data_IF_662250402994
#
_entry.id   IF_662250402994
#
_cell.length_a   1.000
_cell.length_b   1.000
_cell.length_c   1.000
_cell.angle_alpha   90.00
_cell.angle_beta   90.00
_cell.angle_gamma   90.00
#
_symmetry.space_group_name_H-M   'P 1'
#
loop_
_entity.id
_entity.type
_entity.pdbx_description
1 polymer ?
#
# COMPACT_ATOMS: atom_id res chain seq x y z
N UNK A 1 -9.00 17.49 13.22
CA UNK A 1 -7.60 16.53 12.56
C UNK A 1 -8.11 14.73 12.53
N UNK A 2 -9.13 14.39 12.97
CA UNK A 2 -9.14 12.57 12.96
C UNK A 2 -10.05 12.93 12.14
N UNK A 3 -11.16 13.48 11.49
CA UNK A 3 -12.14 12.96 10.19
C UNK A 3 -10.91 12.76 8.80
N UNK A 4 -9.88 13.92 9.36
CA UNK A 4 -9.21 14.05 7.85
C UNK A 4 -8.60 12.82 7.66
N UNK A 5 -7.45 11.80 8.69
CA UNK A 5 -6.69 11.12 8.96
C UNK A 5 -7.88 10.06 8.51
N UNK A 6 -8.95 9.67 8.54
CA UNK A 6 -9.69 8.41 8.35
C UNK A 6 -9.74 8.47 6.87
N UNK A 7 -10.46 9.92 6.96
CA UNK A 7 -11.02 10.06 5.02
C UNK A 7 -9.80 9.41 3.92
N UNK A 8 -8.26 10.11 4.70
CA UNK A 8 -7.21 9.54 3.66
C UNK A 8 -6.93 8.27 4.19
N UNK A 9 -7.12 7.15 5.08
CA UNK A 9 -6.64 6.08 4.96
C UNK A 9 -8.08 5.32 4.23
N UNK A 10 -9.06 5.29 4.29
CA UNK A 10 -9.98 4.79 3.58
C UNK A 10 -10.02 4.89 2.57
N UNK A 11 -9.70 6.17 1.45
CA UNK A 11 -8.92 6.18 0.38
C UNK A 11 -7.99 5.68 -0.09
N UNK A 12 -6.96 5.37 0.74
CA UNK A 12 -5.51 4.68 0.53
C UNK A 12 -6.03 3.09 0.21
N UNK A 13 -7.03 2.69 1.51
CA UNK A 13 -7.49 1.41 1.27
C UNK A 13 -8.03 0.89 0.65
N UNK A 14 -9.23 1.76 -0.28
CA UNK A 14 -9.56 1.61 -1.57
C UNK A 14 -8.79 1.24 -3.22
N UNK A 15 -6.95 1.99 -2.44
CA UNK A 15 -6.40 1.99 -3.78
C UNK A 15 -5.20 0.70 -3.49
N UNK A 16 -5.18 0.42 -2.15
CA UNK A 16 -3.80 -0.99 -2.03
C UNK A 16 -4.67 -1.77 -1.68
N UNK A 17 -5.12 -3.05 -2.12
CA UNK A 17 -6.04 -4.19 -1.55
C UNK A 17 -5.38 -4.78 -0.31
N UNK A 18 -3.73 -4.72 -0.44
CA UNK A 18 -2.87 -5.13 0.78
C UNK A 18 -3.62 -4.31 1.93
N UNK A 19 -4.08 -2.97 2.05
CA UNK A 19 -4.61 -2.41 2.99
C UNK A 19 -5.80 -2.23 3.42
N UNK A 20 -6.51 -3.33 2.36
CA UNK A 20 -8.06 -3.52 2.75
C UNK A 20 -8.26 -4.31 3.98
N UNK A 21 -7.53 -5.03 4.13
CA UNK A 21 -7.74 -5.92 5.55
C UNK A 21 -7.24 -5.32 6.41
N UNK A 22 -6.52 -3.99 6.91
CA UNK A 22 -5.53 -3.92 7.72
C UNK A 22 -7.04 -3.02 8.85
N UNK A 23 -7.07 -3.68 9.63
CA UNK A 23 -7.99 -3.07 10.19
C UNK A 23 -7.23 -2.08 11.59
N UNK A 24 -6.13 -1.28 11.43
CA UNK A 24 -6.21 -0.55 13.10
C UNK A 24 -6.80 0.42 13.33
N UNK A 25 -7.69 0.21 14.55
CA UNK A 25 -7.91 1.19 15.52
C UNK A 25 -7.04 2.12 16.04
N UNK A 26 -7.69 3.58 15.74
CA UNK A 26 -6.88 4.97 15.91
C UNK A 26 -7.75 5.53 17.08
N UNK A 27 -6.92 5.70 18.11
CA UNK A 27 -7.11 6.25 19.79
C UNK A 27 -6.61 7.60 19.60
N UNK A 28 -5.35 7.14 19.67
CA UNK A 28 -4.18 7.99 19.78
C UNK A 28 -3.05 8.48 18.77
N UNK A 29 -2.35 9.42 18.92
CA UNK A 29 -1.07 9.89 18.52
C UNK A 29 -0.18 8.68 18.16
N UNK A 30 -0.14 7.91 18.90
CA UNK A 30 0.63 7.17 18.65
C UNK A 30 -0.08 5.81 17.30
N UNK A 31 -1.06 5.47 17.76
CA UNK A 31 -1.86 4.53 16.87
C UNK A 31 -1.79 5.52 15.43
N UNK A 32 -1.98 6.96 15.15
CA UNK A 32 -1.48 7.49 13.88
C UNK A 32 -0.36 7.45 13.71
N UNK A 33 0.93 7.22 14.45
CA UNK A 33 2.17 6.48 14.00
C UNK A 33 2.19 5.37 13.51
N UNK A 34 2.16 4.49 13.97
CA UNK A 34 1.62 3.33 13.27
C UNK A 34 1.06 3.03 12.57
N UNK A 35 -0.15 3.83 12.40
CA UNK A 35 -0.72 3.72 10.80
C UNK A 35 -0.04 4.08 9.66
N UNK A 36 0.20 5.10 10.02
CA UNK A 36 1.51 5.56 9.12
C UNK A 36 2.48 5.08 8.39
N UNK A 37 3.32 4.34 9.42
CA UNK A 37 4.28 3.32 9.48
C UNK A 37 3.43 1.80 8.18
N UNK A 38 2.54 2.09 9.06
CA UNK A 38 1.94 0.34 8.13
C UNK A 38 1.91 0.54 6.49
N UNK A 39 1.14 1.97 6.38
CA UNK A 39 0.81 2.69 5.03
C UNK A 39 2.23 2.63 4.00
N UNK A 40 3.15 3.17 4.59
CA UNK A 40 4.51 3.32 4.44
C UNK A 40 4.98 2.10 3.61
N UNK A 41 5.12 0.92 4.79
CA UNK A 41 5.67 -0.13 4.51
C UNK A 41 4.66 -1.22 2.94
N UNK A 42 3.11 -0.85 2.86
CA UNK A 42 2.59 -1.35 2.25
C UNK A 42 2.64 -0.27 0.60
N UNK A 43 2.89 0.79 0.55
CA UNK A 43 3.62 1.18 -0.45
C UNK A 43 5.00 1.03 -0.74
N UNK A 44 5.75 0.50 -0.05
CA UNK A 44 7.17 0.31 -0.47
C UNK A 44 6.69 -1.36 -0.83
N UNK A 45 5.79 -2.07 -0.43
CA UNK A 45 6.33 -3.47 -0.72
C UNK A 45 4.96 -3.56 -1.65
N UNK A 46 3.97 -2.17 -2.55
CA UNK A 46 3.52 -2.44 -3.50
C UNK A 46 4.49 -2.14 -4.98
N UNK A 47 5.12 -1.42 -4.67
CA UNK A 47 6.13 -0.88 -5.63
C UNK A 47 7.49 -1.59 -5.72
N UNK A 48 7.84 -2.50 -4.56
CA UNK A 48 8.66 -3.77 -5.14
C UNK A 48 7.90 -4.94 -6.05
N UNK A 49 6.54 -5.63 -5.71
CA UNK A 49 6.04 -6.36 -6.66
C UNK A 49 5.77 -5.38 -8.15
N UNK A 50 5.27 -4.28 -7.91
CA UNK A 50 5.33 -3.51 -9.55
C UNK A 50 6.70 -3.99 -10.03
N UNK A 51 7.68 -3.50 -9.47
CA UNK A 51 9.10 -4.00 -10.29
C UNK A 51 9.51 -4.90 -10.45
N UNK A 52 9.61 -6.00 -9.39
CA UNK A 52 9.32 -7.36 -9.94
C UNK A 52 8.43 -7.87 -10.61
N UNK A 53 7.33 -7.49 -10.94
CA UNK A 53 6.15 -8.03 -12.41
C UNK A 53 6.92 -7.66 -13.64
N UNK A 54 7.41 -6.29 -13.52
CA UNK A 54 7.78 -5.40 -14.62
C UNK A 54 8.99 -5.49 -15.33
N UNK A 55 9.84 -6.30 -14.43
CA UNK A 55 10.82 -6.80 -14.74
C UNK A 55 11.14 -8.80 -15.19
N UNK A 56 9.91 -9.22 -14.44
CA UNK A 56 9.77 -10.55 -15.41
C UNK A 56 8.70 -10.24 -16.88
N UNK A 57 7.98 -9.17 -16.90
CA UNK A 57 7.42 -8.53 -18.26
C UNK A 57 8.43 -8.45 -19.24
N UNK A 58 9.85 -7.94 -18.71
CA UNK A 58 10.65 -7.86 -19.50
C UNK A 58 11.63 -8.96 -19.58
N UNK A 59 11.80 -9.96 -19.16
CA UNK A 59 12.32 -11.38 -19.20
C UNK A 59 11.46 -11.84 -20.56
N UNK A 60 10.02 -11.74 -20.18
CA UNK A 60 9.27 -12.62 -21.58
C UNK A 60 9.41 -11.45 -22.75
N UNK A 61 10.39 -10.86 -22.99
CA UNK A 61 10.69 -10.60 -24.79
C UNK A 61 9.91 -11.63 -25.50
N UNK A 62 8.95 -11.91 -26.38
CA UNK A 62 8.34 -12.83 -27.31
C UNK A 62 9.65 -13.48 -28.08
N UNK A 63 10.08 -14.70 -27.76
CA UNK A 63 11.42 -15.53 -28.31
C UNK A 63 10.81 -15.28 -29.72
N UNK A 64 11.38 -14.58 -30.73
CA UNK A 64 10.35 -14.46 -31.85
C UNK A 64 10.28 -16.02 -32.77
N UNK A 65 9.29 -15.88 -33.34
CA UNK A 65 8.59 -16.73 -33.69
C UNK A 65 7.45 -16.14 -35.03
#
# INVERSE_FOLDING_TARGET
>A
VHVHVEHAFAALKGRFQSLHELHLKIWNERDVKVAVYWVMCCIILHNMVIHFEEEMVGIVEPSSW
#
